data_IF_038079043442
#
_entry.id   IF_038079043442
#
_cell.length_a   1.000
_cell.length_b   1.000
_cell.length_c   1.000
_cell.angle_alpha   90.00
_cell.angle_beta   90.00
_cell.angle_gamma   90.00
#
_symmetry.space_group_name_H-M   'P 1'
#
loop_
_entity.id
_entity.type
_entity.pdbx_description
1 polymer ?
#
# COMPACT_ATOMS: atom_id res chain seq x y z
N UNK A 1 -29.94 5.99 -5.24
CA UNK A 1 -28.45 5.52 -5.39
C UNK A 1 -28.42 3.95 -5.63
N UNK A 2 -28.02 3.34 -6.41
CA UNK A 2 -27.44 2.00 -6.48
C UNK A 2 -26.87 1.36 -5.46
N UNK A 3 -27.28 -0.13 -4.91
CA UNK A 3 -26.30 -0.48 -4.18
C UNK A 3 -25.28 -1.00 -4.51
N UNK A 4 -24.44 -0.48 -4.40
CA UNK A 4 -23.11 -0.38 -5.04
C UNK A 4 -22.37 -1.29 -3.55
N UNK A 5 -22.16 -2.68 -3.91
CA UNK A 5 -21.24 -3.89 -3.70
C UNK A 5 -19.96 -3.61 -3.84
N UNK A 6 -18.98 -3.07 -2.88
CA UNK A 6 -17.52 -3.35 -2.88
C UNK A 6 -17.06 -4.90 -2.55
N UNK A 7 -16.51 -5.31 -3.27
CA UNK A 7 -15.45 -6.83 -3.04
C UNK A 7 -14.08 -6.46 -2.67
N UNK A 8 -14.15 -7.23 -1.57
CA UNK A 8 -13.17 -7.11 -0.51
C UNK A 8 -12.28 -8.30 -0.37
N UNK A 9 -11.26 -8.54 -0.86
CA UNK A 9 -10.26 -9.72 -0.78
C UNK A 9 -9.40 -9.81 0.38
N UNK A 10 -8.68 -10.45 0.68
CA UNK A 10 -7.71 -10.78 1.81
C UNK A 10 -7.19 -11.75 1.12
N UNK A 11 -5.36 -11.36 0.23
CA UNK A 11 -4.46 -12.28 -0.46
C UNK A 11 -3.21 -12.79 0.90
N UNK A 12 -2.76 -13.63 0.65
CA UNK A 12 -1.50 -13.68 1.55
C UNK A 12 -0.01 -13.67 0.24
N UNK A 13 0.86 -13.60 0.99
CA UNK A 13 1.94 -13.32 0.11
C UNK A 13 2.01 -14.30 -1.34
N UNK A 14 1.45 -15.00 -1.23
CA UNK A 14 1.22 -16.13 -2.45
C UNK A 14 0.05 -15.72 -3.30
N UNK A 15 0.00 -14.76 -3.28
CA UNK A 15 -1.49 -14.30 -3.68
C UNK A 15 -2.53 -15.14 -3.84
N UNK A 16 -2.62 -15.95 -2.67
CA UNK A 16 -4.08 -16.91 -2.14
C UNK A 16 -5.08 -16.25 -1.88
N UNK A 17 -6.32 -16.45 -2.26
CA UNK A 17 -6.92 -15.71 -1.32
C UNK A 17 -7.36 -16.23 -0.11
N UNK A 18 -7.01 -15.89 1.23
CA UNK A 18 -7.23 -16.04 2.08
C UNK A 18 -8.82 -16.36 2.46
N UNK A 19 -9.42 -14.67 2.26
CA UNK A 19 -10.77 -14.26 2.71
C UNK A 19 -11.47 -12.90 1.51
N UNK A 20 -12.61 -13.68 1.54
CA UNK A 20 -13.11 -12.17 0.51
C UNK A 20 -14.58 -12.67 0.95
N UNK A 21 -15.32 -11.20 1.24
CA UNK A 21 -16.71 -10.68 1.30
C UNK A 21 -16.88 -9.89 0.28
N UNK A 22 -18.53 -9.50 -0.23
CA UNK A 22 -18.85 -8.52 -0.70
C UNK A 22 -19.21 -7.35 0.44
N UNK A 23 -18.93 -6.44 0.46
CA UNK A 23 -19.45 -5.30 1.33
C UNK A 23 -20.46 -4.28 0.79
N UNK A 24 -21.43 -3.98 1.54
CA UNK A 24 -22.20 -3.02 1.10
C UNK A 24 -22.32 -1.50 1.17
N UNK A 25 -20.72 -1.11 0.87
CA UNK A 25 -20.09 0.27 1.28
C UNK A 25 -19.72 0.82 2.64
N UNK A 26 -19.25 1.70 2.94
CA UNK A 26 -18.24 2.32 4.22
C UNK A 26 -18.34 1.99 5.66
N UNK A 27 -19.30 0.56 5.99
CA UNK A 27 -19.59 0.28 6.79
C UNK A 27 -18.64 -0.69 7.68
N UNK A 28 -18.19 -0.18 8.26
CA UNK A 28 -16.97 -1.17 8.67
C UNK A 28 -17.40 -2.24 9.47
N UNK A 29 -18.65 -2.51 9.72
CA UNK A 29 -19.03 -3.89 10.68
C UNK A 29 -18.61 -4.89 9.83
N UNK A 30 -18.99 -5.13 8.39
CA UNK A 30 -18.97 -6.06 7.51
C UNK A 30 -17.21 -6.72 7.02
N UNK A 31 -16.42 -5.72 6.96
CA UNK A 31 -14.88 -5.71 7.17
C UNK A 31 -14.61 -5.94 8.76
N UNK A 32 -14.83 -5.73 9.95
CA UNK A 32 -14.91 -6.21 11.04
C UNK A 32 -14.45 -7.85 11.07
N UNK A 33 -16.12 -8.17 10.51
CA UNK A 33 -16.27 -9.68 10.00
C UNK A 33 -15.12 -10.62 9.84
N UNK A 34 -14.87 -10.18 8.58
CA UNK A 34 -13.94 -10.25 7.51
C UNK A 34 -12.65 -10.56 8.15
N UNK A 35 -11.69 -9.74 8.84
CA UNK A 35 -10.82 -9.38 9.79
C UNK A 35 -10.84 -10.28 10.95
N UNK A 36 -12.06 -10.38 12.09
CA UNK A 36 -11.95 -10.89 12.37
C UNK A 36 -12.25 -12.77 12.71
N UNK A 37 -12.65 -13.32 10.85
CA UNK A 37 -12.55 -14.18 10.41
C UNK A 37 -11.04 -15.12 10.21
N UNK A 38 -9.76 -13.60 9.83
CA UNK A 38 -8.89 -14.41 9.76
C UNK A 38 -7.51 -14.33 10.61
N UNK A 39 -8.30 -13.64 11.37
CA UNK A 39 -7.66 -13.60 12.80
C UNK A 39 -6.78 -14.28 13.10
N UNK A 40 -6.89 -15.86 13.19
CA UNK A 40 -6.56 -17.32 13.31
C UNK A 40 -5.32 -17.10 12.02
N UNK A 41 -5.50 -16.93 11.01
CA UNK A 41 -4.49 -16.68 10.18
C UNK A 41 -3.23 -16.09 10.39
N UNK A 42 -3.48 -14.86 11.11
CA UNK A 42 -2.36 -14.05 11.40
C UNK A 42 -1.30 -14.93 12.45
N UNK A 43 0.42 -14.75 11.98
CA UNK A 43 0.90 -15.21 13.16
C UNK A 43 1.08 -14.40 14.20
N UNK A 44 0.84 -15.21 15.36
CA UNK A 44 0.79 -14.39 16.81
C UNK A 44 2.62 -14.05 16.60
N UNK A 45 3.35 -13.11 17.41
CA UNK A 45 4.33 -12.51 17.36
C UNK A 45 5.45 -13.21 18.20
N UNK A 46 6.00 -14.00 16.57
CA UNK A 46 7.56 -14.01 16.48
C UNK A 46 8.74 -12.92 15.60
N UNK A 47 9.53 -12.64 16.94
CA UNK A 47 10.48 -11.58 16.64
C UNK A 47 10.64 -11.46 14.95
N UNK A 48 10.43 -12.34 14.08
CA UNK A 48 11.14 -11.77 12.78
C UNK A 48 9.86 -12.00 11.93
N UNK A 49 8.43 -12.24 12.01
CA UNK A 49 7.66 -11.93 11.47
C UNK A 49 6.30 -11.64 11.78
N UNK A 50 6.54 -9.85 11.32
CA UNK A 50 5.70 -8.94 11.87
C UNK A 50 4.29 -9.06 10.72
N UNK A 51 3.66 -9.09 10.74
CA UNK A 51 1.90 -9.18 10.11
C UNK A 51 1.77 -8.01 9.40
N UNK A 52 1.28 -7.43 8.38
CA UNK A 52 1.57 -6.57 7.63
C UNK A 52 0.28 -6.55 6.64
N UNK A 53 -0.70 -5.66 7.19
CA UNK A 53 -2.16 -5.37 6.44
C UNK A 53 -1.63 -4.09 5.14
N UNK A 54 -1.86 -4.52 3.82
CA UNK A 54 -1.81 -3.76 3.23
C UNK A 54 -3.06 -2.93 2.71
N UNK A 55 -2.78 -1.62 2.58
CA UNK A 55 -4.38 -1.15 2.14
C UNK A 55 -3.92 0.13 0.82
N UNK A 56 -5.07 0.02 0.00
CA UNK A 56 -5.47 1.56 -0.59
C UNK A 56 -5.28 2.55 -0.09
N UNK A 57 -6.04 2.51 1.20
CA UNK A 57 -6.07 3.61 2.33
C UNK A 57 -5.75 3.48 3.86
N UNK A 58 -4.69 3.55 4.14
CA UNK A 58 -3.91 2.89 5.34
C UNK A 58 -4.21 3.14 6.01
N UNK A 59 -4.54 4.73 6.04
CA UNK A 59 -5.22 5.55 7.22
C UNK A 59 -6.81 5.53 7.96
N UNK A 60 -7.73 4.96 6.55
CA UNK A 60 -8.75 4.72 6.77
C UNK A 60 -9.15 3.28 7.80
N UNK A 61 -8.23 2.25 7.24
CA UNK A 61 -8.24 1.26 8.08
C UNK A 61 -7.30 1.19 9.29
N UNK A 62 -6.64 1.78 9.45
CA UNK A 62 -5.92 1.96 10.71
C UNK A 62 -6.63 1.89 11.86
N UNK A 63 -7.06 2.49 12.52
CA UNK A 63 -8.40 1.98 13.64
C UNK A 63 -9.02 1.02 13.83
N UNK A 64 -9.51 0.52 12.78
CA UNK A 64 -10.45 -0.88 12.45
C UNK A 64 -9.49 -2.37 12.97
N UNK A 65 -7.99 -1.80 12.28
CA UNK A 65 -6.85 -3.00 12.42
C UNK A 65 -6.85 -3.01 13.97
N UNK A 66 -6.60 -1.63 14.36
CA UNK A 66 -5.99 -2.14 16.04
C UNK A 66 -6.60 -2.42 16.70
N UNK A 67 -8.28 -1.85 16.40
CA UNK A 67 -9.50 -2.81 16.96
C UNK A 67 -9.32 -3.99 16.89
N UNK A 68 -8.97 -4.50 15.90
CA UNK A 68 -9.02 -6.14 16.10
C UNK A 68 -7.96 -6.85 16.63
N UNK A 69 -6.82 -6.57 15.99
CA UNK A 69 -5.41 -7.37 15.99
C UNK A 69 -4.44 -6.78 17.10
N UNK A 70 -5.13 -5.74 17.61
CA UNK A 70 -4.11 -4.59 18.21
C UNK A 70 -2.65 -4.40 17.71
N UNK A 71 -1.99 -4.06 18.55
CA UNK A 71 -0.55 -3.51 18.31
C UNK A 71 0.19 -4.75 17.25
N UNK A 72 -0.23 -6.03 17.69
CA UNK A 72 0.47 -7.18 16.69
C UNK A 72 0.45 -6.75 15.09
N UNK A 73 -0.46 -5.88 14.22
CA UNK A 73 -0.32 -5.94 12.81
C UNK A 73 -0.43 -4.61 12.72
N UNK A 74 0.69 -3.91 11.47
CA UNK A 74 0.87 -3.13 11.32
C UNK A 74 -0.04 -2.66 9.82
N UNK A 75 -0.24 -1.82 9.56
CA UNK A 75 -1.03 -1.22 8.28
C UNK A 75 0.21 -0.43 7.74
N UNK A 76 -0.11 -0.77 6.30
CA UNK A 76 0.96 0.01 5.11
C UNK A 76 0.27 0.42 4.01
N UNK A 77 0.35 1.38 3.43
CA UNK A 77 -0.40 1.69 2.28
C UNK A 77 0.62 1.06 0.99
N UNK A 78 -0.46 0.46 0.10
CA UNK A 78 -0.54 0.30 -0.86
C UNK A 78 0.86 1.00 -2.20
N UNK A 79 1.77 -0.09 -2.82
CA UNK A 79 2.99 0.53 -3.29
C UNK A 79 2.28 0.88 -4.14
N UNK A 80 1.29 0.59 -5.14
CA UNK A 80 1.22 1.25 -6.38
C UNK A 80 0.66 2.58 -6.01
N UNK A 81 -0.84 3.00 -5.07
CA UNK A 81 -0.78 4.28 -4.51
C UNK A 81 -0.02 4.84 -3.96
N UNK A 82 1.31 4.57 -3.10
CA UNK A 82 2.21 5.53 -2.92
C UNK A 82 3.12 6.11 -3.80
N UNK A 83 3.59 5.30 -4.99
CA UNK A 83 4.11 5.69 -6.38
C UNK A 83 2.81 6.67 -6.98
N UNK A 84 1.76 6.61 -7.00
CA UNK A 84 0.59 7.48 -7.93
C UNK A 84 0.75 8.65 -6.90
N UNK A 85 0.98 9.06 -5.65
CA UNK A 85 1.08 9.73 -4.89
C UNK A 85 2.13 10.65 -4.96
N UNK A 86 3.35 9.99 -4.93
CA UNK A 86 4.40 10.54 -5.47
C UNK A 86 4.39 11.49 -7.19
N UNK A 87 3.65 11.15 -7.71
CA UNK A 87 3.91 11.30 -9.35
C UNK A 87 2.63 12.90 -9.41
N UNK A 88 1.80 12.23 -8.38
CA UNK A 88 0.54 13.76 -8.60
C UNK A 88 1.48 14.56 -8.08
N UNK A 89 2.69 15.01 -7.46
CA UNK A 89 3.52 16.24 -7.15
C UNK A 89 4.36 16.81 -8.02
N UNK A 90 4.34 15.53 -9.11
CA UNK A 90 5.14 15.92 -10.36
C UNK A 90 3.88 16.67 -11.40
N UNK A 91 4.24 18.00 -12.23
CA UNK A 91 3.55 18.72 -12.82
C UNK A 91 3.95 18.39 -14.23
N UNK A 92 5.00 18.41 -14.17
CA UNK A 92 5.70 17.72 -16.09
C UNK A 92 5.10 15.98 -16.21
N UNK A 93 4.19 16.15 -17.38
CA UNK A 93 3.85 14.63 -17.18
C UNK A 93 4.75 13.88 -18.29
N UNK A 94 5.91 13.94 -18.94
CA UNK A 94 7.37 13.26 -18.87
C UNK A 94 7.72 12.92 -17.70
N UNK A 95 7.89 14.17 -16.81
CA UNK A 95 8.82 13.62 -15.48
C UNK A 95 7.96 12.76 -14.94
N UNK A 96 6.51 12.65 -14.79
CA UNK A 96 5.58 12.13 -14.06
C UNK A 96 5.60 10.61 -14.44
N UNK A 97 5.58 10.18 -16.03
CA UNK A 97 5.45 9.09 -16.81
C UNK A 97 6.87 8.13 -16.07
N UNK A 98 8.20 8.78 -16.54
CA UNK A 98 9.40 8.83 -16.14
C UNK A 98 10.01 8.10 -14.33
N UNK A 99 9.31 9.52 -13.62
CA UNK A 99 9.34 8.85 -11.83
C UNK A 99 8.14 7.62 -11.62
N UNK A 100 7.20 7.47 -12.59
CA UNK A 100 6.53 6.25 -11.58
C UNK A 100 7.10 4.93 -12.42
N UNK A 101 7.85 4.99 -14.15
CA UNK A 101 8.82 4.01 -14.07
C UNK A 101 9.81 3.73 -13.08
N UNK A 102 10.65 4.60 -12.96
CA UNK A 102 12.16 4.28 -12.07
C UNK A 102 11.17 3.99 -10.70
N UNK A 103 10.15 4.40 -10.00
CA UNK A 103 9.73 4.10 -8.94
C UNK A 103 9.11 2.59 -8.64
N UNK A 104 8.54 2.28 -9.97
CA UNK A 104 8.02 0.74 -10.14
C UNK A 104 9.27 -0.01 -10.19
N UNK A 105 10.58 -0.07 -11.28
CA UNK A 105 12.00 -0.18 -11.38
C UNK A 105 12.28 -0.49 -10.17
N UNK A 106 12.33 0.70 -9.24
CA UNK A 106 12.85 0.72 -7.73
C UNK A 106 12.53 -0.63 -7.13
N UNK A 107 10.99 -1.10 -7.06
CA UNK A 107 10.56 -2.05 -6.45
C UNK A 107 11.09 -2.95 -6.54
N UNK A 108 10.69 -3.43 -7.87
CA UNK A 108 10.49 -5.08 -9.14
C UNK A 108 12.24 -5.46 -9.71
N UNK A 109 12.67 -6.64 -9.79
CA UNK A 109 13.75 -6.66 -10.77
C UNK A 109 13.25 -7.09 -11.43
N UNK A 110 14.20 -7.09 -12.68
CA UNK A 110 13.64 -7.38 -14.33
C UNK A 110 12.80 -8.67 -14.15
N UNK A 111 13.10 -9.57 -13.51
CA UNK A 111 12.29 -11.03 -13.44
C UNK A 111 11.04 -11.13 -12.28
N UNK A 112 10.82 -9.36 -11.85
CA UNK A 112 9.65 -9.28 -11.23
C UNK A 112 9.49 -9.61 -9.53
N UNK A 113 10.40 -9.79 -8.92
CA UNK A 113 10.60 -10.22 -7.85
C UNK A 113 10.67 -8.88 -7.21
N UNK A 114 10.70 -8.89 -5.68
CA UNK A 114 10.86 -7.84 -4.91
C UNK A 114 12.50 -7.41 -4.70
N UNK A 115 12.94 -6.72 -4.63
CA UNK A 115 14.28 -6.32 -4.54
C UNK A 115 14.40 -6.50 -3.19
N UNK A 116 15.75 -6.37 -2.62
CA UNK A 116 16.54 -5.97 -1.58
C UNK A 116 15.78 -4.82 -0.46
N UNK A 117 15.24 -4.56 0.46
CA UNK A 117 15.49 -3.12 1.09
C UNK A 117 16.57 -2.27 1.08
N UNK A 118 17.54 -2.74 0.98
CA UNK A 118 18.75 -1.70 0.96
C UNK A 118 18.95 -1.13 -0.91
N UNK A 119 19.09 -1.91 -1.60
CA UNK A 119 18.89 -1.40 -2.91
C UNK A 119 17.31 -1.16 -3.72
N UNK A 120 16.61 -1.51 -2.47
CA UNK A 120 15.05 -0.52 -2.97
C UNK A 120 15.26 1.26 -2.63
N UNK A 121 16.08 0.94 -1.41
CA UNK A 121 15.66 2.74 -0.63
C UNK A 121 16.92 3.20 -1.93
N UNK A 122 18.12 2.72 -2.20
CA UNK A 122 19.08 3.17 -3.25
C UNK A 122 18.37 3.63 -4.18
N UNK A 123 17.71 2.95 -4.96
CA UNK A 123 16.70 3.19 -6.38
C UNK A 123 16.01 4.28 -6.00
N UNK A 124 15.12 4.12 -5.02
CA UNK A 124 14.44 4.96 -4.58
C UNK A 124 14.83 6.54 -4.61
N UNK A 125 15.41 6.33 -4.01
CA UNK A 125 16.48 8.14 -3.66
C UNK A 125 16.98 8.33 -4.82
N UNK A 126 17.65 7.76 -5.72
CA UNK A 126 17.58 8.06 -6.82
C UNK A 126 16.73 8.80 -7.99
N UNK A 127 15.14 7.97 -8.03
CA UNK A 127 13.87 8.52 -8.24
C UNK A 127 14.00 9.66 -8.68
N UNK A 128 13.85 9.75 -7.08
CA UNK A 128 13.66 11.25 -6.28
C UNK A 128 14.18 12.64 -6.49
N UNK A 129 15.69 11.92 -6.57
CA UNK A 129 16.45 13.21 -6.99
C UNK A 129 16.65 13.55 -8.33
N UNK A 130 15.77 12.58 -9.17
CA UNK A 130 15.87 13.09 -10.82
C UNK A 130 14.61 13.74 -11.13
N UNK A 131 14.06 14.70 -10.09
CA UNK A 131 13.43 15.41 -10.29
C UNK A 131 13.31 16.63 -9.85
N UNK A 132 13.30 17.47 -10.75
CA UNK A 132 13.71 18.99 -10.55
C UNK A 132 12.60 19.70 -10.08
N UNK A 133 13.16 20.81 -8.63
CA UNK A 133 11.84 21.23 -8.40
C UNK A 133 11.19 22.08 -8.93
N UNK A 134 11.60 22.46 -10.12
CA UNK A 134 10.87 23.15 -11.22
C UNK A 134 10.05 22.68 -11.77
N UNK A 135 9.78 21.09 -11.85
CA UNK A 135 8.81 20.32 -12.17
C UNK A 135 7.87 19.97 -11.13
N UNK A 136 7.88 20.37 -9.95
CA UNK A 136 6.73 20.31 -8.84
C UNK A 136 5.84 20.92 -8.72
N UNK A 137 4.67 20.53 -8.35
CA UNK A 137 3.53 21.30 -8.26
C UNK A 137 3.36 21.90 -6.31
N UNK A 138 4.40 22.12 -6.17
CA UNK A 138 4.23 22.77 -4.93
C UNK A 138 4.71 24.02 -5.10
N UNK A 139 4.47 25.34 -4.60
CA UNK A 139 5.01 26.25 -4.36
C UNK A 139 6.27 26.43 -3.10
N UNK A 140 7.15 27.08 -3.30
CA UNK A 140 8.71 27.04 -2.30
C UNK A 140 7.52 27.72 -1.00
N UNK A 141 7.10 27.27 -0.06
CA UNK A 141 6.93 27.33 1.59
C UNK A 141 8.39 28.07 2.11
N UNK A 142 8.16 29.15 2.00
CA UNK A 142 9.02 30.34 2.44
C UNK A 142 8.94 30.42 3.55
#
# INVERSE_FOLDING_TARGET
MKDAKMLVLLQNEIGQIVGRWLTRSENNFETRELLEHVKSACPVETDSNMCVIISDNANAVRSLVNEVFGSAVSVRQDPFHVVQRFTEKVKDKGTKIRMAKQLHEALYTVDEHLRVPSEMAARVQEAVVSVSPKDLNCSDRD
#
